data_IF_511973661050
#
_entry.id   IF_511973661050
#
_cell.length_a   1.000
_cell.length_b   1.000
_cell.length_c   1.000
_cell.angle_alpha   90.00
_cell.angle_beta   90.00
_cell.angle_gamma   90.00
#
_symmetry.space_group_name_H-M   'P 1'
#
loop_
_entity.id
_entity.type
_entity.pdbx_description
1 polymer ?
#
# COMPACT_ATOMS: atom_id res chain seq x y z
N UNK A 1 0.73 -0.43 -12.51
CA UNK A 1 -0.17 1.04 -12.84
C UNK A 1 1.12 1.29 -11.95
N UNK A 2 1.39 2.40 -12.71
CA UNK A 2 2.51 4.22 -12.45
C UNK A 2 1.88 4.27 -11.07
N UNK A 3 2.70 5.64 -10.53
CA UNK A 3 2.48 6.39 -9.38
C UNK A 3 1.61 7.45 -9.65
N UNK A 4 0.94 7.91 -10.37
CA UNK A 4 0.16 8.48 -10.90
C UNK A 4 -0.90 8.29 -10.96
N UNK A 5 -1.20 7.27 -11.60
CA UNK A 5 -2.63 6.81 -11.37
C UNK A 5 -3.21 6.24 -10.22
N UNK A 6 -2.23 5.72 -9.69
CA UNK A 6 -2.49 4.71 -8.19
C UNK A 6 -2.55 6.33 -7.59
N UNK A 7 -1.84 7.57 -7.13
CA UNK A 7 -2.52 8.62 -6.69
C UNK A 7 -3.78 9.07 -6.85
N UNK A 8 -3.75 9.53 -7.92
CA UNK A 8 -5.88 9.98 -8.67
C UNK A 8 -6.66 8.90 -8.07
N UNK A 9 -6.61 7.70 -7.81
CA UNK A 9 -7.59 6.74 -7.49
C UNK A 9 -7.18 6.25 -5.82
N UNK A 10 -6.24 6.52 -5.47
CA UNK A 10 -6.19 6.17 -3.68
C UNK A 10 -5.14 7.20 -3.18
N UNK A 11 -6.25 8.43 -2.26
CA UNK A 11 -5.58 8.97 -1.16
C UNK A 11 -4.32 8.45 -0.39
N UNK A 12 -3.71 9.35 0.35
CA UNK A 12 -3.09 8.72 1.38
C UNK A 12 -3.64 8.71 2.47
N UNK A 13 -3.92 7.58 3.43
CA UNK A 13 -4.57 6.77 4.14
C UNK A 13 -5.88 5.78 3.42
N UNK A 14 -5.44 5.56 2.52
CA UNK A 14 -6.25 4.28 1.64
C UNK A 14 -6.32 3.41 2.44
N UNK A 15 -6.99 2.49 3.23
CA UNK A 15 -7.07 1.15 3.71
C UNK A 15 -6.49 0.22 2.47
N UNK A 16 -5.78 -0.92 3.21
CA UNK A 16 -4.93 -1.42 2.30
C UNK A 16 -4.46 -3.11 3.08
N UNK A 17 -4.53 -4.24 2.44
CA UNK A 17 -3.99 -5.22 2.82
C UNK A 17 -2.58 -5.26 2.68
N UNK A 18 -1.47 -5.45 3.62
CA UNK A 18 -0.66 -5.86 2.94
C UNK A 18 0.16 -7.14 3.64
N UNK A 19 1.23 -7.98 2.76
CA UNK A 19 1.86 -9.29 3.38
C UNK A 19 3.55 -8.69 3.42
N UNK A 20 3.51 -8.34 4.43
CA UNK A 20 5.00 -7.84 4.94
C UNK A 20 6.48 -8.97 4.43
N UNK A 21 6.10 -10.06 4.74
CA UNK A 21 7.27 -10.94 3.93
C UNK A 21 6.57 -11.76 3.10
N UNK A 22 5.74 -13.24 3.55
CA UNK A 22 5.78 -13.62 2.52
C UNK A 22 3.86 -14.00 2.66
N UNK A 23 3.49 -14.67 1.74
CA UNK A 23 1.95 -14.51 1.85
C UNK A 23 1.38 -15.47 2.50
N UNK A 24 2.05 -16.46 3.08
CA UNK A 24 1.82 -17.66 3.98
C UNK A 24 2.26 -16.87 5.74
N UNK A 25 2.80 -15.81 6.17
CA UNK A 25 3.12 -15.25 6.95
C UNK A 25 1.96 -14.31 7.63
N UNK A 26 1.10 -14.54 6.95
CA UNK A 26 -0.27 -13.35 7.20
C UNK A 26 0.23 -12.24 6.50
N UNK A 27 -1.49 -11.60 6.60
CA UNK A 27 -1.63 -10.04 5.91
C UNK A 27 -1.84 -9.13 7.14
N UNK A 28 -1.23 -8.03 7.06
CA UNK A 28 -1.69 -6.58 8.30
C UNK A 28 -2.56 -5.98 7.65
N UNK A 29 -4.00 -5.55 7.69
CA UNK A 29 -4.94 -4.49 7.52
C UNK A 29 -4.03 -3.04 7.97
N UNK A 30 -3.50 -2.38 7.08
CA UNK A 30 -3.35 -1.01 7.50
C UNK A 30 -3.75 0.14 6.56
N UNK A 31 -2.80 1.39 6.28
CA UNK A 31 -3.41 2.43 5.75
C UNK A 31 -1.74 2.88 4.93
N UNK A 32 -1.99 3.24 3.99
CA UNK A 32 -0.98 4.02 2.86
C UNK A 32 -0.66 5.17 3.90
N UNK A 33 1.06 5.41 4.07
CA UNK A 33 1.31 6.49 5.08
C UNK A 33 1.75 7.61 3.91
N UNK A 34 2.03 7.26 2.82
CA UNK A 34 2.98 8.70 1.49
C UNK A 34 2.21 8.02 0.74
N UNK A 35 2.11 9.78 -0.59
CA UNK A 35 2.19 9.16 -2.08
C UNK A 35 2.59 7.90 -2.38
N UNK A 36 2.17 7.29 -3.37
CA UNK A 36 3.20 6.12 -4.14
C UNK A 36 4.49 7.16 -5.12
N UNK A 37 5.36 6.66 -4.90
CA UNK A 37 6.42 6.99 -5.57
C UNK A 37 7.00 5.93 -6.91
N UNK A 38 7.06 6.60 -7.87
CA UNK A 38 8.03 5.99 -9.17
C UNK A 38 9.09 6.18 -8.73
N UNK A 39 9.80 4.13 -8.40
CA UNK A 39 11.40 4.71 -8.42
C UNK A 39 12.07 3.79 -10.04
N UNK A 40 13.13 3.70 -9.78
CA UNK A 40 13.98 3.14 -11.42
C UNK A 40 13.02 2.06 -11.54
N UNK A 41 13.44 1.71 -12.89
CA UNK A 41 12.55 0.45 -13.36
C UNK A 41 10.84 0.61 -13.79
N UNK A 42 9.83 1.58 -13.19
CA UNK A 42 8.79 1.85 -13.49
C UNK A 42 7.89 1.09 -12.36
N UNK A 43 8.61 0.60 -11.51
CA UNK A 43 8.10 0.40 -10.13
C UNK A 43 7.04 1.43 -9.27
N UNK A 44 6.07 1.52 -9.02
CA UNK A 44 5.46 2.62 -8.43
C UNK A 44 5.23 1.88 -6.40
N UNK A 45 5.70 2.43 -5.70
CA UNK A 45 6.03 1.84 -4.21
C UNK A 45 5.16 3.03 -3.12
N UNK A 46 4.68 2.04 -2.20
CA UNK A 46 4.45 3.53 -0.95
C UNK A 46 4.80 2.60 0.01
N UNK A 47 4.92 3.20 1.17
CA UNK A 47 5.02 3.17 2.88
C UNK A 47 3.51 3.10 2.74
N UNK A 48 3.19 2.01 4.12
CA UNK A 48 2.17 2.04 4.89
C UNK A 48 1.98 1.98 6.39
N UNK A 49 1.51 2.27 7.24
CA UNK A 49 1.06 2.34 8.62
C UNK A 49 1.92 1.09 9.28
N UNK A 50 2.50 1.54 10.26
CA UNK A 50 3.18 0.16 11.13
C UNK A 50 4.45 -0.79 10.70
N UNK A 51 4.96 -0.61 9.24
CA UNK A 51 5.64 -1.06 9.10
C UNK A 51 6.98 0.02 8.15
N UNK A 52 7.95 -0.45 8.53
CA UNK A 52 9.26 0.24 8.03
C UNK A 52 9.78 -0.43 6.76
N UNK A 53 9.09 -0.60 5.78
CA UNK A 53 9.92 -0.73 4.49
C UNK A 53 8.27 -0.53 3.34
N UNK A 54 8.65 -0.19 2.24
CA UNK A 54 7.88 0.19 1.20
C UNK A 54 7.26 -1.17 0.59
N UNK A 55 6.23 -0.63 -0.09
CA UNK A 55 5.19 -1.98 -1.05
C UNK A 55 5.32 -1.72 -2.45
N UNK A 56 5.67 -2.30 -3.21
CA UNK A 56 5.30 -1.79 -4.31
C UNK A 56 3.53 -2.56 -4.81
N UNK A 57 2.71 -0.88 -5.92
CA UNK A 57 1.32 -0.74 -5.63
C UNK A 57 0.79 -1.74 -6.09
N UNK A 58 1.28 -3.06 -6.82
CA UNK A 58 1.34 -4.15 -7.54
C UNK A 58 0.74 -5.30 -6.48
N UNK A 59 0.93 -5.23 -5.46
CA UNK A 59 1.12 -6.14 -4.10
C UNK A 59 0.85 -5.78 -3.26
N UNK A 60 -0.20 -4.94 -3.10
CA UNK A 60 -1.08 -3.79 -2.42
C UNK A 60 -2.12 -4.15 -2.32
N UNK A 61 -2.99 -4.55 -1.55
CA UNK A 61 -4.29 -4.79 -2.27
C UNK A 61 -5.46 -3.43 -1.18
N UNK A 62 -5.92 -3.39 -2.40
CA UNK A 62 -6.67 -2.22 -1.63
C UNK A 62 -7.88 -2.46 -1.30
N UNK A 63 -8.34 -1.88 0.26
CA UNK A 63 -9.88 -2.35 1.06
C UNK A 63 -10.69 -0.98 0.73
N UNK A 64 -12.26 -1.50 0.57
CA UNK A 64 -12.91 -0.47 0.85
C UNK A 64 -12.48 0.77 1.83
N UNK A 65 -12.83 2.38 1.73
CA UNK A 65 -12.81 3.18 2.47
C UNK A 65 -13.14 3.09 3.86
N UNK A 66 -14.04 2.27 4.02
CA UNK A 66 -14.56 1.77 5.37
C UNK A 66 -13.96 0.37 6.04
N UNK A 67 -12.94 -0.02 5.35
CA UNK A 67 -12.38 -1.55 6.50
C UNK A 67 -12.15 -1.12 7.29
N UNK A 68 -12.29 -1.81 8.30
CA UNK A 68 -11.32 -1.58 9.87
C UNK A 68 -9.99 -2.30 9.93
N UNK A 69 -8.87 -0.88 9.68
CA UNK A 69 -8.10 -0.77 10.22
C UNK A 69 -7.04 -1.44 11.31
N UNK A 70 -6.27 -2.30 11.61
CA UNK A 70 -5.87 -2.80 13.15
C UNK A 70 -5.21 -1.40 13.70
N UNK A 71 -5.52 -0.97 14.80
CA UNK A 71 -4.85 0.51 15.65
C UNK A 71 -3.67 -0.08 15.99
#
# INVERSE_FOLDING_TARGET
>A
MDAETFNRMYPVRTPVRVFPNTREDGSRITRTRTRAVQVRHGLAVVHVDGIRCAFNTRYVDILPDNYPVEA
#
